data_IF_057589956406
#
_entry.id   IF_057589956406
#
_cell.length_a   1.000
_cell.length_b   1.000
_cell.length_c   1.000
_cell.angle_alpha   90.00
_cell.angle_beta   90.00
_cell.angle_gamma   90.00
#
_symmetry.space_group_name_H-M   'P 1'
#
loop_
_entity.id
_entity.type
_entity.pdbx_description
1 polymer ?
#
# COMPACT_ATOMS: atom_id res chain seq x y z
N UNK A 1 33.40 48.54 2.81
CA UNK A 1 33.01 48.17 0.66
C UNK A 1 32.57 46.17 0.61
N UNK A 2 31.63 46.20 0.61
CA UNK A 2 31.14 44.85 -0.34
C UNK A 2 31.16 43.35 0.15
N UNK A 3 30.88 42.19 0.55
CA UNK A 3 28.88 42.52 0.44
C UNK A 3 28.73 40.44 0.95
N UNK A 4 27.16 40.41 1.68
CA UNK A 4 26.95 39.25 1.86
C UNK A 4 26.78 38.15 1.23
N UNK A 5 27.09 36.97 1.74
CA UNK A 5 26.81 35.55 0.62
C UNK A 5 26.96 34.62 1.92
N UNK A 6 26.37 33.71 3.08
CA UNK A 6 25.31 33.42 3.01
C UNK A 6 24.25 32.20 2.05
N UNK A 7 25.33 31.30 2.68
CA UNK A 7 24.57 29.46 1.35
C UNK A 7 24.05 28.56 3.05
N UNK A 8 22.88 29.16 2.96
CA UNK A 8 21.74 28.56 3.94
C UNK A 8 21.77 27.23 3.83
N UNK A 9 21.79 25.98 4.82
CA UNK A 9 21.60 24.86 4.89
C UNK A 9 20.18 24.62 3.68
N UNK A 10 20.60 24.12 2.19
CA UNK A 10 19.53 23.77 1.74
C UNK A 10 19.86 22.33 1.12
N UNK A 11 20.19 21.43 2.45
CA UNK A 11 19.93 19.66 1.91
C UNK A 11 18.39 19.48 2.50
N UNK A 12 17.17 20.73 1.89
CA UNK A 12 15.54 20.03 2.25
C UNK A 12 15.56 18.94 0.92
N UNK A 13 15.72 17.91 2.06
CA UNK A 13 14.05 17.25 2.42
C UNK A 13 13.52 16.93 1.24
N UNK A 14 13.89 16.14 -0.28
CA UNK A 14 12.96 16.39 -0.97
C UNK A 14 12.48 14.89 -0.86
N UNK A 15 11.35 15.39 0.31
CA UNK A 15 10.67 14.33 0.69
C UNK A 15 9.19 14.42 -0.70
N UNK A 16 9.20 13.85 -1.70
CA UNK A 16 8.60 13.37 -2.58
C UNK A 16 7.34 12.95 -2.06
N UNK A 17 6.38 13.59 -1.66
CA UNK A 17 5.18 13.60 -1.10
C UNK A 17 4.11 12.85 -2.53
N UNK A 18 4.70 11.65 -3.11
CA UNK A 18 3.53 11.06 -3.86
C UNK A 18 2.49 10.76 -3.33
N UNK A 19 1.35 11.68 -2.92
CA UNK A 19 0.22 11.18 -2.60
C UNK A 19 -0.83 10.53 -4.23
N UNK A 20 0.30 8.86 -3.48
CA UNK A 20 -0.74 7.82 -3.90
C UNK A 20 -1.53 7.48 -3.17
N UNK A 21 -2.62 7.77 -4.22
CA UNK A 21 -4.39 7.74 -3.93
C UNK A 21 -4.44 6.00 -3.90
N UNK A 22 -3.74 5.56 -2.62
CA UNK A 22 -3.93 3.58 -2.83
C UNK A 22 -5.93 3.51 -3.09
N UNK A 23 -5.02 3.33 -4.32
CA UNK A 23 -6.26 2.24 -4.78
C UNK A 23 -7.09 1.17 -3.92
N UNK A 24 -8.13 1.34 -4.06
CA UNK A 24 -8.84 0.04 -2.94
C UNK A 24 -8.24 -1.18 -3.53
N UNK A 25 -8.02 -2.10 -2.39
CA UNK A 25 -7.77 -3.14 -2.96
C UNK A 25 -8.73 -4.29 -4.11
N UNK A 26 -8.15 -4.98 -4.84
CA UNK A 26 -9.01 -5.46 -5.72
C UNK A 26 -10.24 -6.83 -5.17
N UNK A 27 -10.92 -6.76 -4.90
CA UNK A 27 -11.64 -8.04 -4.46
C UNK A 27 -12.69 -8.78 -5.87
N UNK A 28 -12.06 -9.98 -6.47
CA UNK A 28 -12.51 -10.25 -7.03
C UNK A 28 -12.20 -11.90 -7.38
N UNK A 29 -11.56 -12.60 -6.37
CA UNK A 29 -11.44 -14.57 -6.49
C UNK A 29 -12.39 -14.47 -6.05
N UNK A 30 -13.25 -15.88 -7.24
CA UNK A 30 -14.04 -16.47 -6.44
C UNK A 30 -13.75 -17.23 -4.89
N UNK A 31 -14.75 -17.25 -4.44
CA UNK A 31 -14.36 -17.48 -3.16
C UNK A 31 -15.05 -19.36 -3.31
N UNK A 32 -15.86 -19.55 -4.25
CA UNK A 32 -16.45 -20.67 -4.57
C UNK A 32 -15.31 -21.75 -5.04
N UNK A 33 -14.25 -20.91 -6.08
CA UNK A 33 -13.42 -21.49 -7.06
C UNK A 33 -11.97 -21.72 -5.84
N UNK A 34 -11.74 -20.69 -5.48
CA UNK A 34 -10.59 -20.56 -4.46
C UNK A 34 -11.07 -20.18 -3.38
N UNK A 35 -11.54 -20.99 -2.43
CA UNK A 35 -11.29 -20.37 -1.31
C UNK A 35 -10.96 -19.97 -0.11
N UNK A 36 -9.74 -20.38 -0.41
CA UNK A 36 -8.23 -20.29 0.52
C UNK A 36 -7.74 -18.54 0.01
N UNK A 37 -7.84 -18.39 -1.51
CA UNK A 37 -7.37 -17.27 -1.84
C UNK A 37 -8.15 -16.05 -1.64
N UNK A 38 -9.31 -16.05 -1.73
CA UNK A 38 -10.45 -15.41 -1.55
C UNK A 38 -10.49 -15.19 0.21
N UNK A 39 -10.51 -15.59 0.92
CA UNK A 39 -10.29 -15.48 2.16
C UNK A 39 -9.12 -14.46 2.36
N UNK A 40 -7.73 -14.99 2.29
CA UNK A 40 -6.38 -14.39 1.92
C UNK A 40 -6.95 -12.99 1.88
N UNK A 41 -7.69 -12.58 0.29
CA UNK A 41 -7.94 -11.36 -0.27
C UNK A 41 -8.48 -10.34 1.02
N UNK A 42 -9.28 -11.34 1.45
CA UNK A 42 -10.54 -10.50 2.72
C UNK A 42 -9.70 -9.85 3.75
N UNK A 43 -8.74 -10.60 4.21
CA UNK A 43 -8.12 -10.28 5.45
C UNK A 43 -6.74 -9.55 5.03
N UNK A 44 -6.37 -9.04 4.08
CA UNK A 44 -5.59 -8.18 3.56
C UNK A 44 -6.45 -6.52 3.13
N UNK A 45 -7.54 -7.23 3.03
CA UNK A 45 -8.37 -5.80 2.95
C UNK A 45 -8.54 -5.16 4.20
N UNK A 46 -8.45 -6.10 5.10
CA UNK A 46 -9.06 -5.81 6.18
C UNK A 46 -7.34 -5.20 7.74
N UNK A 47 -6.52 -5.95 7.16
CA UNK A 47 -5.37 -5.61 7.80
C UNK A 47 -5.25 -3.73 6.97
N UNK A 48 -5.51 -3.44 5.28
CA UNK A 48 -5.32 -2.86 5.39
C UNK A 48 -6.51 -1.29 5.82
N UNK A 49 -7.37 -1.80 6.03
CA UNK A 49 -8.35 -0.70 7.02
C UNK A 49 -8.37 -0.10 7.99
N UNK A 50 -7.51 -1.19 8.85
CA UNK A 50 -7.13 -1.46 10.18
C UNK A 50 -5.70 -0.36 10.46
N UNK A 51 -4.63 -0.50 9.26
CA UNK A 51 -3.93 0.50 8.96
C UNK A 51 -4.31 2.10 8.34
N UNK A 52 -5.31 1.89 7.91
CA UNK A 52 -5.87 3.13 7.76
C UNK A 52 -6.23 3.92 9.12
N UNK A 53 -7.19 3.10 9.88
CA UNK A 53 -7.22 3.76 11.12
C UNK A 53 -6.24 4.01 12.52
N UNK A 54 -5.41 3.22 12.26
CA UNK A 54 -4.36 3.28 12.86
C UNK A 54 -3.13 4.70 12.41
N UNK A 55 -3.39 5.19 11.36
CA UNK A 55 -3.08 6.19 10.52
C UNK A 55 -3.43 7.63 11.16
N UNK A 56 -4.97 7.45 11.06
CA UNK A 56 -5.89 8.49 11.37
C UNK A 56 -5.76 8.60 13.19
N UNK A 57 -5.51 7.32 14.01
CA UNK A 57 -5.36 7.27 15.35
C UNK A 57 -4.03 7.93 15.88
N UNK A 58 -2.97 8.00 15.02
CA UNK A 58 -1.59 8.53 15.43
C UNK A 58 -1.16 10.02 14.20
N UNK A 59 -2.36 10.43 13.82
CA UNK A 59 -2.35 12.03 13.40
C UNK A 59 -1.59 11.97 11.70
N UNK A 60 -1.65 10.40 11.34
CA UNK A 60 -0.94 10.38 10.37
C UNK A 60 0.59 10.34 10.33
N UNK A 61 1.02 10.39 11.26
CA UNK A 61 2.58 10.53 11.57
C UNK A 61 2.63 9.04 12.38
N UNK A 62 3.29 8.15 11.16
CA UNK A 62 4.02 6.86 11.52
C UNK A 62 4.88 6.54 10.69
N UNK A 63 5.75 7.60 10.56
CA UNK A 63 7.19 7.58 9.65
C UNK A 63 7.24 7.08 8.09
N UNK A 64 6.21 7.20 7.45
CA UNK A 64 5.58 6.59 6.28
C UNK A 64 5.40 5.07 6.43
N UNK A 65 5.49 4.38 7.32
CA UNK A 65 5.39 2.85 7.40
C UNK A 65 4.43 2.80 7.02
N UNK A 66 2.96 3.55 7.59
CA UNK A 66 1.66 3.03 7.12
C UNK A 66 1.50 3.11 5.64
N UNK A 67 1.93 3.70 5.45
CA UNK A 67 2.04 4.14 3.47
C UNK A 67 2.48 2.47 3.07
N UNK A 68 3.51 2.44 3.29
CA UNK A 68 4.74 0.86 3.07
C UNK A 68 3.85 -0.11 3.41
N UNK A 69 3.24 -0.03 4.44
CA UNK A 69 2.27 -1.25 4.69
C UNK A 69 1.10 -1.63 4.17
N UNK A 70 0.50 -0.54 3.95
CA UNK A 70 -0.54 -0.12 2.32
C UNK A 70 -0.17 -1.01 1.20
N UNK A 71 1.05 -0.22 0.65
CA UNK A 71 1.54 -0.71 -0.43
C UNK A 71 1.62 -2.39 -0.97
N UNK A 72 2.23 -2.77 0.20
CA UNK A 72 2.93 -4.06 0.57
C UNK A 72 1.22 -4.78 0.33
N UNK A 73 0.71 -4.24 0.92
CA UNK A 73 -0.82 -5.22 1.08
C UNK A 73 -1.33 -5.20 -0.20
N UNK A 74 -1.40 -4.24 -0.79
CA UNK A 74 -2.20 -4.50 -2.14
C UNK A 74 -1.50 -4.46 -3.78
N UNK A 75 -0.09 -4.55 -3.07
CA UNK A 75 0.80 -6.08 -4.12
C UNK A 75 0.28 -7.02 -3.54
N UNK A 76 0.03 -7.58 -2.49
CA UNK A 76 0.21 -8.95 -1.87
C UNK A 76 -1.29 -9.39 -2.32
N UNK A 77 -2.41 -8.43 -2.52
CA UNK A 77 -3.62 -8.70 -2.84
C UNK A 77 -3.85 -8.83 -4.72
N UNK A 78 -2.85 -8.24 -5.27
CA UNK A 78 -2.92 -8.61 -6.99
C UNK A 78 -2.44 -9.84 -6.59
N UNK A 79 -1.35 -10.22 -6.00
CA UNK A 79 -0.97 -11.82 -6.86
C UNK A 79 -1.45 -12.49 -6.28
N UNK A 80 -2.27 -12.89 -5.18
CA UNK A 80 -3.60 -13.47 -4.76
C UNK A 80 -4.36 -13.95 -5.98
N UNK A 81 -4.86 -12.24 -6.98
CA UNK A 81 -5.68 -12.58 -7.73
C UNK A 81 -4.72 -13.52 -8.88
N UNK A 82 -3.49 -12.66 -9.18
CA UNK A 82 -2.68 -13.92 -10.30
C UNK A 82 -2.54 -15.23 -10.08
N UNK A 83 -2.38 -15.36 -8.68
CA UNK A 83 -2.51 -16.85 -8.45
C UNK A 83 -3.36 -17.80 -8.87
N UNK A 84 -4.59 -16.87 -8.80
CA UNK A 84 -6.08 -17.65 -8.65
C UNK A 84 -6.63 -17.97 -10.11
N UNK A 85 -6.34 -16.95 -11.23
CA UNK A 85 -6.17 -16.82 -12.64
C UNK A 85 -4.94 -18.19 -13.00
N UNK A 86 -3.96 -18.10 -12.27
CA UNK A 86 -3.12 -19.06 -12.61
C UNK A 86 -3.63 -20.63 -12.79
N UNK A 87 -3.70 -20.80 -11.47
CA UNK A 87 -4.44 -21.93 -10.63
C UNK A 87 -6.45 -22.24 -11.70
N UNK A 88 -7.14 -21.25 -12.14
CA UNK A 88 -7.56 -21.40 -13.27
C UNK A 88 -7.09 -21.94 -14.55
N UNK A 89 -6.01 -21.42 -14.88
CA UNK A 89 -5.45 -21.99 -16.62
C UNK A 89 -4.89 -23.38 -16.30
N UNK A 90 -4.59 -23.89 -15.37
CA UNK A 90 -3.89 -24.97 -15.08
C UNK A 90 -4.77 -25.87 -14.79
N UNK A 91 -6.48 -25.79 -14.71
CA UNK A 91 -7.48 -26.70 -14.76
C UNK A 91 -8.06 -26.68 -16.41
N UNK A 92 -7.55 -26.62 -17.12
CA UNK A 92 -8.55 -26.80 -18.35
C UNK A 92 -7.61 -27.67 -18.92
#
# INVERSE_FOLDING_TARGET
>A
MKKLTGVVSAAMLALVAAAAFAAQPVRDVSGHRHPNIAAAQRLTDQAYHRIVAAQQANEWDMDGHAAKAKDLLDQANRELKAAAEAANHDRK
#
